data_IF_352399553238
#
_entry.id   IF_352399553238
#
_cell.length_a   1.000
_cell.length_b   1.000
_cell.length_c   1.000
_cell.angle_alpha   90.00
_cell.angle_beta   90.00
_cell.angle_gamma   90.00
#
_symmetry.space_group_name_H-M   'P 1'
#
loop_
_entity.id
_entity.type
_entity.pdbx_description
1 polymer ?
#
# COMPACT_ATOMS: atom_id res chain seq x y z
N UNK A 1 -23.28 35.32 44.08
CA UNK A 1 -22.88 35.55 42.56
C UNK A 1 -21.50 35.38 42.25
N UNK A 2 -21.50 34.39 41.36
CA UNK A 2 -20.20 33.83 40.96
C UNK A 2 -19.06 34.71 40.01
N UNK A 3 -17.75 34.02 40.32
CA UNK A 3 -17.14 34.32 39.44
C UNK A 3 -16.43 32.99 38.43
N UNK A 4 -16.56 32.70 37.48
CA UNK A 4 -15.89 31.99 36.66
C UNK A 4 -14.59 32.64 36.13
N UNK A 5 -13.93 31.77 36.77
CA UNK A 5 -12.35 31.20 35.93
C UNK A 5 -11.84 30.76 34.91
N UNK A 6 -12.22 31.18 33.34
CA UNK A 6 -12.30 30.21 32.23
C UNK A 6 -10.16 29.77 32.08
N UNK A 7 -10.90 28.69 32.01
CA UNK A 7 -9.63 27.37 31.67
C UNK A 7 -9.11 27.38 30.14
N UNK A 8 -8.81 28.39 29.00
CA UNK A 8 -8.22 28.26 28.29
C UNK A 8 -7.25 26.73 27.86
N UNK A 9 -7.58 26.24 27.32
CA UNK A 9 -7.21 24.68 26.74
C UNK A 9 -6.38 25.00 25.53
N UNK A 10 -4.87 25.53 25.15
CA UNK A 10 -4.61 25.20 24.41
C UNK A 10 -4.28 23.78 23.75
N UNK A 11 -4.98 23.31 22.61
CA UNK A 11 -4.64 21.93 22.45
C UNK A 11 -4.04 22.47 20.57
N UNK A 12 -2.76 21.81 20.86
CA UNK A 12 -1.22 21.96 19.94
C UNK A 12 -1.73 20.80 19.27
N UNK A 13 -2.54 20.90 18.33
CA UNK A 13 -2.82 19.91 17.18
C UNK A 13 -0.65 19.62 16.45
N UNK A 14 -0.13 18.47 16.74
CA UNK A 14 1.13 18.32 16.30
C UNK A 14 1.04 17.18 15.27
N UNK A 15 0.58 17.88 13.69
CA UNK A 15 0.58 16.92 12.87
C UNK A 15 1.82 16.60 12.51
N UNK A 16 2.29 15.48 13.24
CA UNK A 16 3.36 14.62 12.91
C UNK A 16 2.55 13.59 11.80
N UNK A 17 2.70 14.00 10.53
CA UNK A 17 3.08 13.04 9.42
C UNK A 17 4.17 11.74 9.35
N UNK A 18 3.92 10.81 9.29
CA UNK A 18 4.93 9.76 9.28
C UNK A 18 5.81 9.92 8.19
N UNK A 19 7.21 10.64 8.26
CA UNK A 19 7.78 9.76 7.42
C UNK A 19 8.68 8.47 7.45
N UNK A 20 7.97 7.81 7.27
CA UNK A 20 8.40 6.61 7.13
C UNK A 20 8.41 6.06 5.24
N UNK A 21 9.77 5.80 5.07
CA UNK A 21 10.04 4.70 4.04
C UNK A 21 9.48 3.31 4.75
N UNK A 22 8.12 2.93 4.32
CA UNK A 22 8.23 1.50 5.40
C UNK A 22 8.82 0.65 4.24
N UNK A 23 9.64 -0.23 4.43
CA UNK A 23 9.33 -1.08 3.43
C UNK A 23 8.61 -2.16 3.20
N UNK A 24 7.67 -2.42 2.46
CA UNK A 24 6.68 -2.89 2.36
C UNK A 24 7.51 -4.60 1.72
N UNK A 25 7.07 -5.77 1.94
CA UNK A 25 7.71 -7.06 1.68
C UNK A 25 7.07 -7.10 0.13
N UNK A 26 6.38 -6.07 -0.13
CA UNK A 26 5.45 -6.59 -1.82
C UNK A 26 6.86 -5.54 -3.09
N UNK A 27 7.51 -4.60 -2.68
CA UNK A 27 8.46 -4.12 -2.74
C UNK A 27 9.23 -4.29 -4.03
N UNK A 28 9.74 -4.10 -4.96
CA UNK A 28 10.59 -4.55 -5.94
C UNK A 28 10.23 -5.12 -7.46
N UNK A 29 10.94 -6.10 -7.59
CA UNK A 29 10.20 -6.88 -9.00
C UNK A 29 10.01 -8.35 -9.06
N UNK A 30 8.84 -8.61 -9.50
CA UNK A 30 8.34 -10.01 -9.89
C UNK A 30 7.80 -10.38 -11.12
N UNK A 31 8.29 -11.27 -11.25
CA UNK A 31 7.67 -12.56 -12.45
C UNK A 31 6.14 -13.10 -12.29
N UNK A 32 5.63 -12.35 -12.70
CA UNK A 32 3.97 -12.55 -12.16
C UNK A 32 3.30 -13.48 -13.41
N UNK A 33 4.31 -14.65 -14.36
CA UNK A 33 3.73 -15.35 -15.90
C UNK A 33 3.08 -14.52 -16.79
N UNK A 34 2.80 -13.03 -16.64
CA UNK A 34 2.33 -12.72 -17.89
C UNK A 34 2.84 -11.59 -17.99
N UNK A 35 3.95 -11.07 -17.32
CA UNK A 35 5.11 -10.04 -17.22
C UNK A 35 5.80 -10.05 -16.14
N UNK A 36 6.74 -9.34 -16.43
CA UNK A 36 7.39 -8.49 -15.35
C UNK A 36 6.92 -7.03 -14.45
N UNK A 37 6.28 -7.33 -13.22
CA UNK A 37 5.53 -6.16 -12.56
C UNK A 37 6.66 -5.84 -11.50
N UNK A 38 6.74 -4.53 -10.87
CA UNK A 38 7.55 -3.76 -10.43
C UNK A 38 6.63 -2.92 -9.41
N UNK A 39 7.02 -3.00 -8.02
CA UNK A 39 6.61 -2.31 -7.01
C UNK A 39 7.16 -1.42 -6.22
N UNK A 40 7.41 0.16 -5.94
CA UNK A 40 7.65 0.68 -4.74
C UNK A 40 6.64 0.65 -3.61
N UNK A 41 7.39 1.83 -2.47
CA UNK A 41 6.37 2.26 -1.55
C UNK A 41 5.16 3.00 -2.00
N UNK A 42 5.64 3.35 -3.56
CA UNK A 42 4.55 4.65 -3.96
C UNK A 42 3.55 4.42 -5.61
N UNK A 43 4.46 3.47 -6.24
CA UNK A 43 4.24 3.29 -7.56
C UNK A 43 4.30 1.67 -7.54
N UNK A 44 3.36 1.17 -8.79
CA UNK A 44 3.11 -0.40 -9.73
C UNK A 44 3.68 -0.28 -11.13
N UNK A 45 4.16 -0.73 -11.57
CA UNK A 45 4.12 -0.96 -12.95
C UNK A 45 4.04 -2.34 -13.45
N UNK A 46 2.79 -2.33 -13.98
CA UNK A 46 2.44 -3.59 -14.55
C UNK A 46 3.22 -4.24 -15.66
N UNK A 47 4.25 -3.61 -16.21
CA UNK A 47 5.39 -3.89 -17.54
C UNK A 47 4.48 -3.00 -18.38
N UNK A 48 3.88 -2.05 -18.49
CA UNK A 48 3.32 -0.97 -19.27
C UNK A 48 3.03 0.50 -18.65
N UNK A 49 1.89 1.28 -18.07
CA UNK A 49 1.98 2.48 -17.46
C UNK A 49 2.15 2.42 -15.70
N UNK A 50 2.85 3.03 -15.43
CA UNK A 50 2.61 3.44 -14.19
C UNK A 50 1.98 4.09 -13.71
N UNK A 51 1.53 3.29 -12.26
CA UNK A 51 0.35 4.02 -11.56
C UNK A 51 0.38 4.57 -10.27
N UNK A 52 0.21 5.58 -9.21
CA UNK A 52 0.73 6.43 -8.15
C UNK A 52 0.00 5.18 -7.19
N UNK A 53 0.55 4.61 -6.18
CA UNK A 53 -0.01 4.29 -5.03
C UNK A 53 -0.84 5.23 -4.19
N UNK A 54 -2.24 5.45 -4.09
CA UNK A 54 -2.67 6.56 -3.22
C UNK A 54 -2.40 5.91 -1.64
N UNK A 55 -2.93 4.87 -1.41
CA UNK A 55 -2.68 4.31 -0.03
C UNK A 55 -2.50 3.03 -0.08
N UNK A 56 -2.03 2.50 0.91
CA UNK A 56 -1.15 1.23 1.27
C UNK A 56 -2.71 0.77 2.54
N UNK A 57 -3.34 -0.77 2.81
CA UNK A 57 -3.83 -1.19 4.01
C UNK A 57 -3.00 -2.29 4.16
N UNK A 58 -2.82 -2.58 5.27
CA UNK A 58 -1.62 -3.82 5.27
C UNK A 58 -3.08 -4.61 6.56
N UNK A 59 -3.11 -6.09 6.19
CA UNK A 59 -3.39 -6.84 7.19
C UNK A 59 -2.40 -8.53 7.21
N UNK A 60 -1.14 -8.25 8.43
CA UNK A 60 0.17 -9.66 8.52
C UNK A 60 1.09 -9.38 6.50
N UNK A 61 0.67 -10.46 6.58
CA UNK A 61 1.66 -10.26 5.20
C UNK A 61 0.25 -10.32 3.66
N UNK A 62 -0.43 -9.33 3.93
CA UNK A 62 -1.64 -9.05 2.90
C UNK A 62 -2.06 -7.64 3.00
N UNK A 63 -1.92 -7.16 1.57
CA UNK A 63 -1.74 -5.72 1.30
C UNK A 63 -3.04 -5.33 0.39
N UNK A 64 -3.10 -4.30 0.83
CA UNK A 64 -4.44 -3.81 -0.43
C UNK A 64 -3.93 -2.41 -1.11
N UNK A 65 -3.87 -2.27 -2.17
CA UNK A 65 -3.37 -1.13 -2.81
C UNK A 65 -4.41 -0.42 -3.27
N UNK A 66 -4.58 0.59 -3.08
CA UNK A 66 -5.13 1.64 -3.59
C UNK A 66 -5.14 2.57 -4.87
N UNK A 67 -5.47 3.07 -5.84
CA UNK A 67 -4.73 4.19 -7.16
C UNK A 67 -6.43 4.99 -7.14
N UNK A 68 -5.66 6.04 -7.95
CA UNK A 68 -6.78 6.54 -8.87
C UNK A 68 -8.51 6.21 -9.13
N UNK A 69 -9.26 6.74 -8.93
CA UNK A 69 -10.53 6.16 -8.96
C UNK A 69 -10.70 4.92 -8.50
N UNK A 70 -10.44 5.11 -6.96
CA UNK A 70 -10.65 3.73 -6.42
C UNK A 70 -10.47 2.52 -6.55
N UNK A 71 -9.91 2.64 -7.75
CA UNK A 71 -8.92 1.24 -8.49
C UNK A 71 -8.44 0.44 -6.59
N UNK A 72 -8.61 -1.35 -7.08
CA UNK A 72 -8.01 -1.97 -5.68
C UNK A 72 -7.16 -2.90 -6.39
N UNK A 73 -5.92 -2.80 -5.60
CA UNK A 73 -5.08 -4.38 -6.01
C UNK A 73 -4.92 -5.18 -4.90
N UNK A 74 -5.30 -6.56 -4.80
CA UNK A 74 -5.27 -7.11 -3.23
C UNK A 74 -3.54 -8.05 -3.54
N UNK A 75 -2.82 -7.60 -2.68
CA UNK A 75 -1.36 -8.76 -2.90
C UNK A 75 -1.27 -9.60 -1.14
N UNK A 76 -1.01 -11.06 -1.69
CA UNK A 76 -0.42 -12.07 -0.27
C UNK A 76 0.58 -12.54 -1.15
N UNK A 77 1.39 -12.17 0.27
CA UNK A 77 2.92 -12.57 0.90
C UNK A 77 3.21 -14.36 1.13
N UNK A 78 3.61 -15.23 0.40
CA UNK A 78 3.16 -16.81 0.60
C UNK A 78 4.69 -16.88 1.69
N UNK A 79 4.74 -17.63 2.55
CA UNK A 79 5.84 -17.80 3.19
C UNK A 79 6.80 -18.58 2.32
N UNK A 80 6.75 -18.92 1.31
CA UNK A 80 7.88 -19.28 0.15
C UNK A 80 8.67 -18.51 -0.61
N UNK A 81 8.14 -17.29 -0.61
CA UNK A 81 8.75 -15.94 -1.12
C UNK A 81 8.11 -15.16 -2.14
N UNK A 82 6.85 -16.01 -2.58
CA UNK A 82 6.33 -16.05 -3.73
C UNK A 82 5.02 -15.08 -3.37
N UNK A 83 4.12 -14.01 -4.32
CA UNK A 83 3.08 -13.46 -3.75
C UNK A 83 1.90 -13.76 -4.93
N UNK A 84 0.79 -13.51 -3.98
CA UNK A 84 -0.31 -14.02 -5.45
C UNK A 84 -0.95 -12.62 -5.19
N UNK A 85 -0.60 -11.98 -6.58
CA UNK A 85 -1.55 -11.43 -7.02
C UNK A 85 -2.82 -11.21 -7.55
N UNK A 86 -3.85 -10.01 -7.38
CA UNK A 86 -5.37 -10.29 -7.85
C UNK A 86 -5.59 -9.25 -8.20
N UNK A 87 -6.73 -8.98 -8.73
CA UNK A 87 -7.08 -7.78 -9.17
C UNK A 87 -8.74 -7.89 -9.09
N UNK A 88 -9.57 -7.08 -8.15
CA UNK A 88 -10.79 -7.64 -8.05
C UNK A 88 -11.94 -6.84 -9.06
N UNK A 89 -11.33 -5.97 -9.97
CA UNK A 89 -11.86 -5.48 -11.33
C UNK A 89 -12.29 -6.62 -12.09
N UNK A 90 -11.06 -7.24 -12.68
CA UNK A 90 -10.83 -8.41 -13.46
C UNK A 90 -11.40 -9.56 -12.88
N UNK A 91 -10.90 -9.55 -12.09
CA UNK A 91 -11.06 -11.23 -11.54
C UNK A 91 -9.74 -12.18 -11.74
N UNK A 92 -8.67 -11.08 -12.29
CA UNK A 92 -7.65 -11.98 -12.81
C UNK A 92 -6.57 -12.38 -11.34
N UNK A 93 -6.10 -13.15 -11.46
CA UNK A 93 -5.07 -13.70 -10.20
C UNK A 93 -3.30 -14.12 -10.38
N UNK A 94 -2.67 -13.92 -10.55
CA UNK A 94 -1.23 -14.29 -10.71
C UNK A 94 -0.30 -14.92 -9.39
N UNK A 95 0.18 -15.80 -9.32
CA UNK A 95 1.71 -16.36 -9.02
C UNK A 95 2.89 -15.86 -9.38
N UNK A 96 3.42 -14.39 -8.42
CA UNK A 96 4.31 -14.30 -8.56
C UNK A 96 5.62 -14.86 -7.95
N UNK A 97 6.65 -13.94 -8.53
CA UNK A 97 8.27 -14.51 -7.72
C UNK A 97 9.29 -13.78 -8.21
N UNK A 98 9.93 -13.55 -6.93
CA UNK A 98 10.44 -12.04 -6.93
C UNK A 98 11.91 -12.67 -7.92
N UNK A 99 12.05 -11.49 -8.16
CA UNK A 99 13.11 -11.33 -9.27
C UNK A 99 14.03 -10.52 -8.66
N UNK A 100 15.76 -10.47 -8.69
CA UNK A 100 16.68 -10.26 -8.40
C UNK A 100 16.71 -8.41 -8.40
#
# INVERSE_FOLDING_TARGET
>A
MRPALAAASAILLVCAAPLRAENYLFEGKWDCEVGTFTFTDSTYDPGGEVMDILDVARDGSTFVLTFADDYQLGLSMNPDGTMEWFSAVSGDSFTCRPLP
#
